data_IF_154280594254
#
_entry.id   IF_154280594254
#
_cell.length_a   1.000
_cell.length_b   1.000
_cell.length_c   1.000
_cell.angle_alpha   90.00
_cell.angle_beta   90.00
_cell.angle_gamma   90.00
#
_symmetry.space_group_name_H-M   'P 1'
#
loop_
_entity.id
_entity.type
_entity.pdbx_description
1 polymer ?
#
# COMPACT_ATOMS: atom_id res chain seq x y z
N UNK A 1 19.25 0.25 26.36
CA UNK A 1 17.96 -0.40 24.93
C UNK A 1 18.19 0.53 24.27
N UNK A 2 19.39 0.63 23.27
CA UNK A 2 19.95 1.59 22.27
C UNK A 2 18.75 1.63 21.16
N UNK A 3 17.91 3.49 21.63
CA UNK A 3 17.63 3.34 20.54
C UNK A 3 18.46 3.53 19.30
N UNK A 4 18.12 2.83 18.63
CA UNK A 4 18.79 3.04 16.69
C UNK A 4 18.54 3.92 16.57
N UNK A 5 19.33 5.46 16.48
CA UNK A 5 19.72 6.22 15.68
C UNK A 5 19.50 5.82 14.17
N UNK A 6 18.48 6.29 13.79
CA UNK A 6 18.43 6.09 11.73
C UNK A 6 19.05 7.12 11.42
N UNK A 7 20.58 6.82 11.03
CA UNK A 7 21.84 7.45 10.62
C UNK A 7 21.14 7.09 9.00
N UNK A 8 20.87 7.83 8.05
CA UNK A 8 20.29 8.12 7.16
C UNK A 8 21.64 8.04 6.31
N UNK A 9 22.14 7.01 6.02
CA UNK A 9 23.27 6.21 5.05
C UNK A 9 22.61 6.56 3.67
N UNK A 10 23.77 6.65 2.46
CA UNK A 10 23.57 7.28 0.94
C UNK A 10 22.71 5.32 0.64
N UNK A 11 23.08 4.85 1.24
CA UNK A 11 22.63 3.51 0.68
C UNK A 11 22.13 2.07 1.85
N UNK A 12 20.75 2.07 1.62
CA UNK A 12 20.57 0.68 3.20
C UNK A 12 19.49 -0.10 1.89
N UNK A 13 20.26 -1.27 1.60
CA UNK A 13 19.49 -2.27 0.83
C UNK A 13 18.33 -2.90 1.65
N UNK A 14 17.99 -3.01 2.95
CA UNK A 14 16.79 -3.30 3.62
C UNK A 14 15.61 -2.19 3.50
N UNK A 15 16.03 -1.02 3.73
CA UNK A 15 15.15 -0.03 2.86
C UNK A 15 14.89 -0.07 1.55
N UNK A 16 16.04 -0.20 0.83
CA UNK A 16 15.56 -0.75 -0.92
C UNK A 16 14.57 -1.89 -1.29
N UNK A 17 14.74 -2.93 -0.30
CA UNK A 17 13.95 -4.11 -0.56
C UNK A 17 12.66 -3.78 -0.25
N UNK A 18 12.18 -3.56 0.64
CA UNK A 18 11.07 -2.60 1.31
C UNK A 18 10.17 -1.97 0.61
N UNK A 19 10.92 -0.59 0.01
CA UNK A 19 10.12 0.01 -1.28
C UNK A 19 9.97 -0.48 -2.30
N UNK A 20 10.58 -1.22 -2.96
CA UNK A 20 10.30 -2.37 -3.71
C UNK A 20 9.10 -3.06 -3.92
N UNK A 21 9.41 -4.00 -2.53
CA UNK A 21 8.13 -4.57 -1.64
C UNK A 21 6.77 -3.92 -1.92
N UNK A 22 6.81 -2.72 -1.20
CA UNK A 22 5.72 -1.77 -1.03
C UNK A 22 5.57 -0.89 -2.38
N UNK A 23 5.75 -0.40 -3.40
CA UNK A 23 6.13 -0.23 -4.73
C UNK A 23 5.70 -0.47 -5.40
N UNK A 24 5.83 -2.27 -5.61
CA UNK A 24 4.90 -3.32 -6.45
C UNK A 24 3.88 -3.00 -7.33
N UNK A 25 3.84 -2.50 -8.48
CA UNK A 25 2.34 -2.84 -8.96
C UNK A 25 1.00 -3.36 -7.67
N UNK A 26 0.35 -2.95 -7.72
CA UNK A 26 -1.17 -3.04 -6.90
C UNK A 26 -0.98 -3.48 -5.33
N UNK A 27 0.53 -3.98 -4.86
CA UNK A 27 0.45 -4.08 -3.86
C UNK A 27 0.34 -3.15 -1.93
N UNK A 28 1.26 -1.80 -2.48
CA UNK A 28 0.38 -0.41 -1.55
C UNK A 28 -1.22 -0.89 -1.35
N UNK A 29 -2.39 -0.94 -2.60
CA UNK A 29 -3.79 -1.16 -2.75
C UNK A 29 -4.65 -2.57 -1.95
N UNK A 30 -3.65 -3.40 -2.17
CA UNK A 30 -3.58 -4.87 -1.45
C UNK A 30 -3.91 -4.59 0.30
N UNK A 31 -2.61 -4.01 0.25
CA UNK A 31 -2.01 -4.17 1.55
C UNK A 31 -3.25 -2.73 2.61
N UNK A 32 -3.67 -1.44 2.25
CA UNK A 32 -4.77 -0.70 2.31
C UNK A 32 -5.66 -1.43 2.94
N UNK A 33 -6.49 -2.44 1.74
CA UNK A 33 -7.60 -2.78 1.90
C UNK A 33 -7.53 -3.93 3.42
N UNK A 34 -6.43 -4.65 3.37
CA UNK A 34 -6.26 -5.49 4.44
C UNK A 34 -6.00 -4.87 5.87
N UNK A 35 -5.72 -3.95 5.39
CA UNK A 35 -5.29 -3.00 6.78
C UNK A 35 -6.96 -1.98 7.27
N UNK A 36 -7.37 -2.07 6.22
CA UNK A 36 -9.31 -1.85 6.66
C UNK A 36 -10.07 -3.26 6.97
N UNK A 37 -9.48 -4.35 7.71
CA UNK A 37 -10.02 -5.68 8.06
C UNK A 37 -10.68 -6.25 6.70
N UNK A 38 -10.77 -5.94 5.95
CA UNK A 38 -10.99 -6.70 4.25
C UNK A 38 -9.96 -7.93 4.54
N UNK A 39 -10.91 -9.27 4.45
CA UNK A 39 -10.02 -10.70 4.47
C UNK A 39 -10.08 -11.77 3.75
N UNK A 40 -11.49 -11.56 2.79
CA UNK A 40 -11.79 -12.90 2.00
C UNK A 40 -11.30 -11.92 0.41
N UNK A 41 -11.32 -13.06 -0.54
CA UNK A 41 -10.28 -13.04 -2.02
C UNK A 41 -11.37 -12.04 -2.58
N UNK A 42 -12.54 -12.21 -2.51
CA UNK A 42 -13.76 -11.87 -3.27
C UNK A 42 -13.81 -9.98 -2.72
N UNK A 43 -13.98 -10.35 -1.74
CA UNK A 43 -14.14 -8.37 -0.72
C UNK A 43 -12.72 -7.69 -1.30
N UNK A 44 -11.80 -8.21 -1.02
CA UNK A 44 -10.02 -8.29 -1.60
C UNK A 44 -10.51 -7.23 -3.41
N UNK A 45 -10.95 -8.27 -3.94
CA UNK A 45 -11.11 -7.80 -5.26
C UNK A 45 -12.04 -6.87 -5.83
N UNK A 46 -13.22 -6.82 -5.02
CA UNK A 46 -14.17 -5.96 -5.03
C UNK A 46 -13.45 -4.63 -4.62
N UNK A 47 -13.23 -4.50 -3.44
CA UNK A 47 -12.28 -3.08 -2.73
C UNK A 47 -11.63 -2.54 -3.46
N UNK A 48 -10.66 -3.38 -4.76
CA UNK A 48 -10.25 -2.45 -5.79
C UNK A 48 -10.22 -2.80 -7.14
N UNK A 49 -10.55 -1.55 -7.70
CA UNK A 49 -11.12 -1.31 -8.83
C UNK A 49 -10.20 -1.71 -10.02
N UNK A 50 -10.08 -2.73 -11.01
CA UNK A 50 -9.31 -2.35 -11.93
C UNK A 50 -8.08 -3.43 -11.90
N UNK A 51 -7.97 -3.80 -10.38
CA UNK A 51 -6.89 -5.13 -10.42
C UNK A 51 -8.11 -6.84 -10.06
N UNK A 52 -6.83 -7.15 -11.62
CA UNK A 52 -7.47 -8.39 -12.24
C UNK A 52 -7.18 -9.49 -10.90
N UNK A 53 -8.05 -10.67 -10.53
CA UNK A 53 -8.21 -11.85 -9.72
C UNK A 53 -6.51 -12.44 -10.00
N UNK A 54 -6.17 -12.99 -11.07
CA UNK A 54 -4.76 -13.26 -11.02
C UNK A 54 -3.67 -12.32 -10.45
N UNK A 55 -3.74 -11.01 -10.93
CA UNK A 55 -2.87 -10.22 -9.92
C UNK A 55 -2.79 -9.88 -8.68
N UNK A 56 -4.45 -10.11 -8.10
CA UNK A 56 -4.24 -10.19 -6.63
C UNK A 56 -3.77 -11.30 -5.95
N UNK A 57 -3.96 -12.76 -6.58
CA UNK A 57 -3.80 -13.89 -6.29
C UNK A 57 -2.11 -13.93 -5.90
N UNK A 58 -1.28 -13.42 -7.27
CA UNK A 58 0.23 -12.76 -7.21
C UNK A 58 0.80 -12.29 -6.17
N UNK A 59 -0.09 -10.98 -6.19
CA UNK A 59 0.14 -10.15 -4.83
C UNK A 59 0.06 -10.78 -3.26
N UNK A 60 -0.84 -11.50 -3.29
CA UNK A 60 -1.07 -12.00 -1.85
C UNK A 60 -0.30 -13.21 -1.63
N UNK A 61 0.35 -14.23 -2.82
CA UNK A 61 1.31 -15.08 -2.61
C UNK A 61 2.73 -14.12 -2.26
N UNK A 62 2.87 -13.32 -2.74
CA UNK A 62 3.98 -12.84 -2.73
C UNK A 62 4.55 -12.11 -0.97
N UNK A 63 2.95 -11.45 -0.86
CA UNK A 63 2.91 -10.97 0.52
C UNK A 63 3.32 -12.28 1.96
N UNK A 64 2.51 -13.20 1.54
CA UNK A 64 2.50 -14.49 2.11
C UNK A 64 4.38 -15.26 2.09
N UNK A 65 4.35 -15.12 1.36
CA UNK A 65 6.03 -15.35 0.97
C UNK A 65 6.99 -14.68 1.83
N UNK A 66 7.16 -13.08 2.05
CA UNK A 66 7.28 -12.24 2.37
C UNK A 66 6.92 -11.83 4.04
N UNK A 67 6.06 -13.47 4.35
CA UNK A 67 6.05 -13.64 5.53
C UNK A 67 4.57 -12.28 6.07
N UNK A 68 4.39 -11.36 5.45
CA UNK A 68 3.31 -10.12 5.82
C UNK A 68 2.01 -10.34 5.56
N UNK A 69 1.97 -11.22 4.90
CA UNK A 69 0.26 -11.97 4.84
C UNK A 69 0.04 -13.45 5.82
N UNK A 70 -0.59 -13.92 6.11
CA UNK A 70 -0.77 -15.07 6.28
C UNK A 70 -2.20 -15.53 5.85
N UNK A 71 -2.44 -16.56 4.91
CA UNK A 71 -3.68 -17.49 4.43
C UNK A 71 -4.03 -18.37 5.50
N UNK A 72 -5.13 -18.22 5.99
CA UNK A 72 -5.86 -18.53 6.75
C UNK A 72 -7.04 -19.80 6.44
N UNK A 73 -7.22 -21.08 6.31
CA UNK A 73 -8.68 -21.79 6.36
C UNK A 73 -9.33 -22.24 7.16
N UNK A 74 -10.53 -21.65 7.39
CA UNK A 74 -11.56 -21.93 8.72
C UNK A 74 -12.36 -22.83 7.97
N UNK A 75 -12.29 -24.55 8.43
CA UNK A 75 -13.16 -25.57 8.21
C UNK A 75 -14.25 -25.69 8.31
N UNK A 76 -15.19 -24.29 8.12
CA UNK A 76 -16.74 -24.06 8.28
C UNK A 76 -17.20 -24.53 7.44
N UNK A 77 -18.72 -24.54 7.18
CA UNK A 77 -19.61 -25.17 5.87
C UNK A 77 -20.59 -23.53 5.39
N UNK A 78 -20.18 -23.26 4.48
CA UNK A 78 -19.12 -23.21 3.59
C UNK A 78 -17.79 -22.77 3.80
N UNK A 79 -16.86 -23.60 3.09
CA UNK A 79 -14.90 -23.39 3.88
C UNK A 79 -14.96 -22.12 3.49
N UNK A 80 -13.93 -21.75 4.58
CA UNK A 80 -13.55 -20.31 4.11
C UNK A 80 -12.30 -19.95 4.20
N UNK A 81 -11.55 -19.16 3.12
CA UNK A 81 -10.17 -18.70 3.40
C UNK A 81 -10.31 -17.35 3.70
N UNK A 82 -9.45 -16.84 4.73
CA UNK A 82 -9.02 -15.78 4.74
C UNK A 82 -7.50 -15.22 4.88
N UNK A 83 -7.46 -14.18 4.48
CA UNK A 83 -6.14 -13.51 4.43
C UNK A 83 -5.99 -12.13 5.28
N UNK A 84 -5.05 -12.40 6.31
CA UNK A 84 -4.85 -11.68 7.66
C UNK A 84 -3.01 -11.56 7.56
N UNK A 85 -2.99 -9.59 7.78
CA UNK A 85 -1.40 -9.57 8.43
C UNK A 85 -1.13 -9.85 9.40
N UNK A 86 0.07 -10.37 9.18
CA UNK A 86 1.20 -10.77 10.24
C UNK A 86 1.38 -9.56 11.07
N UNK A 87 2.33 -9.68 12.16
CA UNK A 87 2.65 -8.84 13.09
C UNK A 87 3.04 -7.34 12.15
N UNK A 88 4.62 -8.11 11.46
CA UNK A 88 5.40 -7.92 10.17
C UNK A 88 4.60 -7.07 8.91
N UNK A 89 2.96 -7.41 8.66
CA UNK A 89 2.24 -6.83 7.61
C UNK A 89 1.54 -5.98 8.70
N UNK A 90 1.03 -5.44 9.88
CA UNK A 90 0.17 -4.87 10.54
C UNK A 90 1.68 -2.89 11.08
N UNK A 91 2.79 -3.68 10.92
CA UNK A 91 3.60 -2.58 11.14
C UNK A 91 4.29 -1.65 9.53
N UNK A 92 3.64 -2.49 8.85
CA UNK A 92 3.48 -1.47 7.63
C UNK A 92 2.48 -0.21 7.44
N UNK A 93 1.96 -0.22 8.46
CA UNK A 93 0.22 0.77 8.64
C UNK A 93 0.76 1.90 8.55
N UNK A 94 1.54 2.43 9.50
CA UNK A 94 2.56 3.58 9.82
C UNK A 94 3.19 3.83 8.44
N UNK A 95 4.15 2.96 7.49
CA UNK A 95 4.33 3.41 6.34
C UNK A 95 3.34 3.82 5.35
N UNK A 96 2.47 3.43 5.09
CA UNK A 96 1.05 3.73 4.08
C UNK A 96 0.39 5.04 4.29
N UNK A 97 0.38 4.89 5.78
CA UNK A 97 -0.32 6.47 6.10
C UNK A 97 0.77 7.27 5.97
N UNK A 98 2.25 7.00 6.01
CA UNK A 98 3.07 8.03 5.77
C UNK A 98 3.21 8.51 4.06
N UNK A 99 3.39 7.60 3.83
CA UNK A 99 3.20 7.48 2.02
C UNK A 99 1.56 8.31 1.44
N UNK A 100 0.84 7.94 1.87
CA UNK A 100 -0.61 8.57 1.73
C UNK A 100 -0.96 10.04 2.30
N UNK A 101 -0.11 10.21 3.51
CA UNK A 101 0.12 11.68 4.08
C UNK A 101 0.76 12.43 3.30
N UNK A 102 2.04 12.04 2.42
CA UNK A 102 3.08 13.00 1.44
C UNK A 102 2.18 12.87 0.45
N UNK A 103 1.54 12.36 -0.01
CA UNK A 103 0.72 12.03 -1.56
C UNK A 103 -0.53 13.13 -1.47
N UNK A 104 -1.19 13.45 -0.60
CA UNK A 104 -2.12 14.50 -0.36
C UNK A 104 -1.62 15.65 -0.07
N UNK A 105 -0.26 15.77 1.19
CA UNK A 105 0.10 17.30 1.11
C UNK A 105 0.49 17.73 -0.34
N UNK A 106 1.30 17.10 -1.44
CA UNK A 106 2.03 17.34 -2.47
C UNK A 106 0.87 16.91 -3.98
N UNK A 107 -0.35 16.66 -3.73
CA UNK A 107 -1.40 16.63 -4.60
C UNK A 107 -2.11 17.66 -4.92
N UNK A 108 -2.31 18.25 -3.64
CA UNK A 108 -2.94 19.34 -3.46
C UNK A 108 -2.13 20.51 -4.33
N UNK A 109 -0.88 20.47 -3.73
CA UNK A 109 -0.15 21.65 -4.50
C UNK A 109 -0.58 21.84 -5.74
N UNK A 110 -0.21 20.59 -7.13
CA UNK A 110 -0.16 20.40 -7.88
C UNK A 110 -1.77 21.05 -8.84
N UNK A 111 -2.78 20.88 -7.83
CA UNK A 111 -3.88 21.48 -8.58
C UNK A 111 -4.39 23.03 -7.81
N UNK A 112 -3.67 23.55 -7.14
CA UNK A 112 -3.46 25.06 -6.37
C UNK A 112 -2.51 25.98 -8.01
N UNK A 113 -1.72 25.30 -8.31
CA UNK A 113 -0.57 25.52 -9.04
C UNK A 113 -1.21 26.24 -10.58
N UNK A 114 -1.90 25.50 -11.14
CA UNK A 114 -2.94 25.31 -12.29
C UNK A 114 -4.15 26.49 -12.08
N UNK A 115 -4.53 26.92 -11.46
CA UNK A 115 -5.30 27.94 -11.49
C UNK A 115 -5.09 29.29 -11.24
N UNK A 116 -3.67 29.45 -11.05
CA UNK A 116 -3.08 30.76 -10.82
C UNK A 116 -2.02 31.05 -11.77
N UNK A 117 -2.82 31.40 -13.41
CA UNK A 117 -2.55 31.93 -14.70
C UNK A 117 -3.19 33.06 -14.92
N UNK A 118 -2.65 34.49 -14.60
CA UNK A 118 -3.25 35.61 -14.65
C UNK A 118 -3.53 35.65 -16.42
N UNK A 119 -4.78 35.75 -16.62
CA UNK A 119 -5.31 36.17 -18.07
C UNK A 119 -5.03 37.41 -17.93
N UNK A 120 -4.27 37.84 -18.67
CA UNK A 120 -3.98 39.16 -19.09
C UNK A 120 -2.50 39.19 -19.93
N UNK A 121 -2.45 39.93 -20.94
CA UNK A 121 -3.06 40.99 -21.40
C UNK A 121 -3.31 40.84 -23.12
N UNK A 122 -4.66 40.86 -23.85
CA UNK A 122 -4.95 41.56 -25.12
C UNK A 122 -4.70 43.12 -25.31
N UNK A 123 -3.69 43.31 -26.11
CA UNK A 123 -3.25 44.76 -26.35
C UNK A 123 -2.44 45.16 -27.45
N UNK A 124 -3.32 45.27 -28.47
CA UNK A 124 -2.58 46.33 -29.64
C UNK A 124 -1.61 45.06 -30.85
#
# INVERSE_FOLDING_TARGET
>A
MKLMENELTSFCPSYHRAVELIGRRWTGAVLRALLTDVKRFNDLAAAIPGLSDRMLAERLKELETEGVVVRRVFPDTPVRVEYRLTEKGRALESVVRAVAGWAESWAAQASHAAAEQPAGVSGD
#
